data_IF_934335086026
#
_entry.id   IF_934335086026
#
_cell.length_a   1.000
_cell.length_b   1.000
_cell.length_c   1.000
_cell.angle_alpha   90.00
_cell.angle_beta   90.00
_cell.angle_gamma   90.00
#
_symmetry.space_group_name_H-M   'P 1'
#
loop_
_entity.id
_entity.type
_entity.pdbx_description
1 polymer ?
#
# COMPACT_ATOMS: atom_id res chain seq x y z
N UNK A 1 -0.93 -3.82 -9.38
CA UNK A 1 -1.90 -4.56 -10.26
C UNK A 1 -2.07 -5.83 -9.64
N UNK A 2 -2.21 -6.31 -8.23
CA UNK A 2 -2.52 -7.50 -7.48
C UNK A 2 -3.11 -8.87 -8.71
N UNK A 3 -2.52 -9.40 -9.63
CA UNK A 3 -2.79 -10.59 -10.20
C UNK A 3 -3.67 -11.83 -9.19
N UNK A 4 -5.05 -12.15 -8.84
CA UNK A 4 -4.96 -13.26 -8.40
C UNK A 4 -5.06 -13.76 -10.06
N UNK A 5 -4.74 -14.76 -9.86
CA UNK A 5 -4.47 -15.83 -11.29
C UNK A 5 -5.20 -16.91 -11.00
N UNK A 6 -5.92 -17.41 -12.48
CA UNK A 6 -6.06 -18.57 -13.07
C UNK A 6 -5.85 -20.14 -12.17
N UNK A 7 -6.53 -21.11 -11.75
CA UNK A 7 -6.55 -22.05 -10.99
C UNK A 7 -6.38 -23.13 -11.81
N UNK A 8 -5.78 -24.31 -11.37
CA UNK A 8 -6.01 -25.54 -11.87
C UNK A 8 -5.99 -26.52 -11.10
N UNK A 9 -7.14 -27.53 -10.60
CA UNK A 9 -6.68 -28.75 -9.68
C UNK A 9 -6.74 -29.95 -10.61
N UNK A 10 -6.29 -31.10 -10.22
CA UNK A 10 -5.98 -32.01 -10.92
C UNK A 10 -5.64 -33.13 -9.75
N UNK A 11 -5.57 -34.35 -10.26
CA UNK A 11 -5.69 -35.49 -9.00
C UNK A 11 -3.92 -35.91 -10.36
N UNK A 12 -3.05 -36.40 -9.20
CA UNK A 12 -1.68 -36.96 -9.62
C UNK A 12 -0.87 -37.84 -8.71
N UNK A 13 -0.76 -39.04 -8.87
CA UNK A 13 -0.35 -40.29 -8.29
C UNK A 13 -1.27 -40.09 -6.70
N UNK A 14 -2.57 -40.37 -7.39
CA UNK A 14 -3.95 -39.87 -6.15
C UNK A 14 -3.94 -39.22 -5.39
N UNK A 15 -3.09 -37.84 -5.44
CA UNK A 15 -3.32 -36.67 -4.91
C UNK A 15 -3.82 -35.64 -5.06
N UNK A 16 -4.66 -34.69 -4.77
CA UNK A 16 -5.35 -33.90 -5.35
C UNK A 16 -4.25 -32.42 -4.99
N UNK A 17 -4.21 -31.76 -6.33
CA UNK A 17 -3.49 -31.03 -6.75
C UNK A 17 -3.70 -29.51 -7.09
N UNK A 18 -3.32 -28.74 -6.46
CA UNK A 18 -4.30 -26.85 -6.80
C UNK A 18 -3.11 -26.65 -7.16
N UNK A 19 -2.79 -26.19 -8.55
CA UNK A 19 -2.17 -24.85 -8.99
C UNK A 19 -2.72 -23.49 -9.47
N UNK A 20 -1.91 -22.49 -8.55
CA UNK A 20 -2.21 -21.34 -9.27
C UNK A 20 -0.99 -20.99 -9.94
N UNK A 21 -1.41 -19.15 -10.88
CA UNK A 21 -0.27 -18.92 -12.00
C UNK A 21 0.24 -19.71 -12.75
N UNK A 22 -0.74 -20.98 -13.19
CA UNK A 22 0.01 -22.03 -13.98
C UNK A 22 -0.14 -21.25 -15.53
N UNK A 23 1.10 -22.15 -15.93
CA UNK A 23 1.36 -21.84 -17.31
C UNK A 23 1.34 -23.28 -18.17
N UNK A 24 0.95 -23.49 -19.33
CA UNK A 24 1.30 -24.85 -19.94
C UNK A 24 2.68 -24.57 -20.83
N UNK A 25 3.71 -25.43 -20.27
CA UNK A 25 4.79 -25.24 -20.79
C UNK A 25 5.39 -26.56 -21.68
N UNK A 26 6.37 -26.93 -22.36
CA UNK A 26 6.86 -28.39 -23.16
C UNK A 26 8.35 -28.57 -22.45
N UNK A 27 8.17 -29.53 -21.65
CA UNK A 27 9.45 -30.43 -21.68
C UNK A 27 9.90 -31.23 -22.31
N UNK A 28 11.48 -32.32 -21.83
CA UNK A 28 11.66 -33.01 -22.56
C UNK A 28 10.79 -34.00 -22.85
N UNK A 29 9.73 -34.48 -22.05
CA UNK A 29 9.28 -35.85 -22.37
C UNK A 29 7.60 -35.10 -23.00
N UNK A 30 7.56 -33.94 -22.69
CA UNK A 30 5.66 -34.09 -23.29
C UNK A 30 5.44 -32.40 -22.93
N UNK A 31 4.62 -32.00 -22.82
CA UNK A 31 3.39 -31.22 -22.03
C UNK A 31 3.38 -31.24 -21.07
N UNK A 32 3.92 -30.10 -19.81
CA UNK A 32 3.86 -29.99 -18.62
C UNK A 32 3.08 -28.81 -18.01
N UNK A 33 2.46 -28.61 -16.98
CA UNK A 33 1.99 -27.72 -16.62
C UNK A 33 3.17 -27.20 -15.53
N UNK A 34 3.34 -25.73 -15.11
CA UNK A 34 4.25 -25.53 -14.35
C UNK A 34 3.09 -24.10 -13.32
N UNK A 35 3.33 -24.12 -12.42
CA UNK A 35 2.96 -23.12 -11.17
C UNK A 35 3.16 -23.30 -9.73
N UNK A 36 2.37 -22.45 -9.48
CA UNK A 36 2.80 -22.42 -7.45
C UNK A 36 1.76 -23.38 -6.91
N UNK A 37 2.54 -24.98 -6.73
CA UNK A 37 1.69 -25.60 -6.00
C UNK A 37 0.99 -25.02 -4.39
N UNK A 38 -0.11 -24.93 -4.49
CA UNK A 38 -1.13 -24.16 -3.08
C UNK A 38 -0.23 -25.06 -1.97
N UNK A 39 -0.46 -26.50 -1.97
CA UNK A 39 -0.44 -27.37 -1.13
C UNK A 39 0.89 -27.52 -0.82
N UNK A 40 1.76 -27.47 -1.62
CA UNK A 40 3.39 -27.77 -1.67
C UNK A 40 4.30 -26.02 -0.58
N UNK A 41 3.65 -25.59 -1.20
CA UNK A 41 4.05 -23.45 -0.96
C UNK A 41 5.09 -23.55 -2.21
N UNK A 42 5.26 -24.29 -3.49
CA UNK A 42 6.45 -23.69 -4.35
C UNK A 42 5.99 -23.88 -5.13
N UNK A 43 6.85 -23.71 -6.52
CA UNK A 43 6.45 -23.85 -7.69
C UNK A 43 6.85 -25.52 -8.35
N UNK A 44 6.13 -25.77 -9.00
CA UNK A 44 6.23 -27.16 -8.95
C UNK A 44 5.47 -27.44 -11.03
N UNK A 45 6.39 -28.57 -11.71
CA UNK A 45 5.67 -28.79 -12.81
C UNK A 45 5.56 -30.12 -12.82
N UNK A 46 4.37 -30.53 -13.68
CA UNK A 46 3.10 -32.05 -13.90
C UNK A 46 3.19 -32.20 -15.08
N UNK A 47 3.89 -33.17 -15.69
CA UNK A 47 3.30 -33.94 -16.98
C UNK A 47 1.92 -33.68 -16.88
N UNK A 48 1.35 -33.56 -17.94
CA UNK A 48 0.08 -33.88 -18.28
C UNK A 48 -0.11 -35.28 -18.94
N UNK A 49 0.90 -35.65 -18.95
CA UNK A 49 0.48 -37.19 -19.12
C UNK A 49 0.35 -38.11 -17.95
N UNK A 50 0.90 -37.67 -16.90
CA UNK A 50 0.61 -38.55 -15.72
C UNK A 50 -0.11 -38.09 -14.51
N UNK A 51 -1.05 -37.20 -15.18
CA UNK A 51 -2.48 -36.55 -14.15
C UNK A 51 -3.54 -37.63 -15.00
N UNK A 52 -3.78 -37.98 -14.11
CA UNK A 52 -4.84 -38.95 -13.92
C UNK A 52 -6.79 -38.45 -14.18
N UNK A 53 -6.82 -36.73 -13.56
CA UNK A 53 -7.97 -36.50 -14.00
C UNK A 53 -8.12 -35.08 -13.60
N UNK A 54 -8.18 -34.27 -14.53
CA UNK A 54 -8.90 -32.64 -13.84
C UNK A 54 -9.50 -32.60 -13.33
N UNK A 55 -9.65 -31.37 -11.98
CA UNK A 55 -10.47 -31.48 -10.78
C UNK A 55 -11.37 -30.41 -11.77
N UNK A 56 -10.79 -28.98 -11.27
CA UNK A 56 -11.28 -27.75 -11.93
C UNK A 56 -10.10 -26.78 -12.61
N UNK A 57 -10.74 -26.15 -13.76
CA UNK A 57 -9.57 -25.82 -14.64
C UNK A 57 -10.32 -23.70 -14.62
N UNK A 58 -9.88 -23.36 -14.03
CA UNK A 58 -10.15 -21.81 -13.59
C UNK A 58 -9.69 -20.71 -14.52
N UNK A 59 -9.85 -20.36 -16.11
CA UNK A 59 -8.95 -19.37 -16.50
C UNK A 59 -9.35 -18.06 -16.28
N UNK A 60 -10.26 -17.80 -15.66
CA UNK A 60 -10.50 -16.33 -15.26
C UNK A 60 -9.39 -15.49 -14.54
N UNK A 61 -8.84 -15.09 -14.88
CA UNK A 61 -7.69 -13.83 -14.14
C UNK A 61 -8.62 -12.84 -13.95
N UNK A 62 -8.50 -12.53 -12.61
CA UNK A 62 -9.14 -11.71 -11.68
C UNK A 62 -8.35 -10.78 -11.37
N UNK A 63 -8.65 -9.48 -12.36
CA UNK A 63 -7.98 -8.42 -12.56
C UNK A 63 -8.04 -7.35 -11.48
N UNK A 64 -7.44 -7.34 -9.84
CA UNK A 64 -7.62 -6.05 -9.22
C UNK A 64 -6.51 -4.66 -9.54
N UNK A 65 -7.36 -4.04 -10.16
CA UNK A 65 -6.70 -2.68 -9.76
C UNK A 65 -6.60 -2.00 -8.68
N UNK A 66 -6.01 -2.57 -8.08
CA UNK A 66 -5.22 -1.81 -6.66
C UNK A 66 -3.91 -1.12 -7.32
N UNK A 67 -5.02 0.62 -7.03
CA UNK A 67 -4.32 1.82 -7.20
C UNK A 67 -3.79 2.04 -5.69
N UNK A 68 -2.33 1.90 -5.59
CA UNK A 68 -1.70 2.28 -4.23
C UNK A 68 -1.60 3.63 -4.51
N UNK A 69 -2.13 4.60 -3.53
CA UNK A 69 -2.27 5.84 -3.59
C UNK A 69 -0.66 6.13 -2.81
N UNK A 70 -0.09 6.80 -3.90
CA UNK A 70 1.56 7.38 -4.21
C UNK A 70 1.47 7.67 -2.13
N UNK A 71 2.21 8.14 -1.51
CA UNK A 71 2.55 9.42 -0.57
C UNK A 71 2.40 10.63 -1.25
N UNK A 72 1.59 11.57 -0.57
CA UNK A 72 1.65 12.91 -0.86
C UNK A 72 2.82 13.79 -0.55
N UNK A 73 3.41 14.93 -1.31
CA UNK A 73 4.29 15.44 -0.67
C UNK A 73 5.64 14.74 -0.47
N UNK A 74 6.11 13.51 -1.45
CA UNK A 74 7.24 12.91 -1.39
C UNK A 74 8.17 13.60 -1.18
N UNK A 75 8.50 14.83 -2.05
CA UNK A 75 9.97 15.74 -1.64
C UNK A 75 9.51 16.94 -0.72
N UNK A 76 8.76 17.42 -0.52
CA UNK A 76 8.16 18.41 0.31
C UNK A 76 8.58 18.03 1.83
N UNK A 77 8.63 16.71 2.43
CA UNK A 77 8.58 16.36 3.55
C UNK A 77 10.43 15.99 3.65
N UNK A 78 10.87 16.37 2.56
CA UNK A 78 12.51 15.86 2.74
C UNK A 78 13.11 17.04 3.64
N UNK A 79 14.26 16.50 4.58
CA UNK A 79 15.00 17.61 5.35
C UNK A 79 15.49 19.18 4.37
N UNK A 80 15.79 18.59 3.19
CA UNK A 80 16.23 19.84 2.51
C UNK A 80 14.68 21.18 2.53
N UNK A 81 13.74 20.66 2.81
CA UNK A 81 12.31 21.90 2.43
C UNK A 81 11.85 22.06 4.15
N UNK A 82 12.80 21.21 5.04
CA UNK A 82 12.57 22.06 6.64
C UNK A 82 13.34 22.96 7.20
N UNK A 83 12.96 23.45 7.47
CA UNK A 83 13.17 25.07 8.06
C UNK A 83 13.52 25.15 9.39
N UNK A 84 14.50 24.78 10.25
CA UNK A 84 14.27 25.68 11.50
C UNK A 84 15.19 26.85 11.76
N UNK A 85 14.09 27.35 12.84
CA UNK A 85 14.35 28.42 13.89
C UNK A 85 14.50 28.28 15.44
N UNK A 86 15.39 28.55 15.81
CA UNK A 86 15.64 28.47 17.25
C UNK A 86 15.61 30.26 18.02
N UNK A 87 14.89 30.79 18.86
CA UNK A 87 15.29 31.84 19.71
C UNK A 87 15.43 31.26 21.51
N UNK A 88 15.53 31.94 21.91
CA UNK A 88 15.65 31.94 23.91
C UNK A 88 14.61 31.54 24.07
N UNK A 89 12.89 31.28 23.94
CA UNK A 89 12.21 30.86 24.12
C UNK A 89 11.50 29.93 23.68
N UNK A 90 12.59 28.75 22.32
CA UNK A 90 12.22 27.84 21.82
C UNK A 90 12.86 27.72 20.84
N UNK A 91 12.44 26.39 19.85
CA UNK A 91 12.41 26.30 18.41
C UNK A 91 11.31 25.82 17.78
N UNK A 92 11.19 25.94 16.56
CA UNK A 92 10.27 26.28 15.50
C UNK A 92 11.24 25.07 14.26
N UNK A 93 9.96 24.24 13.51
CA UNK A 93 10.33 23.79 12.20
C UNK A 93 9.32 23.55 11.44
N UNK A 94 9.44 24.36 10.18
CA UNK A 94 8.61 24.79 9.19
C UNK A 94 8.79 24.23 7.96
N UNK A 95 8.23 25.38 6.65
CA UNK A 95 8.45 25.58 5.93
C UNK A 95 8.35 26.70 5.70
N UNK A 96 9.48 27.48 4.18
CA UNK A 96 9.05 29.03 4.13
C UNK A 96 9.30 28.88 2.61
N UNK A 97 8.75 30.19 1.82
CA UNK A 97 8.83 30.26 0.80
C UNK A 97 7.00 29.81 -0.31
N UNK A 98 7.49 29.15 -1.30
CA UNK A 98 6.67 28.35 -1.80
C UNK A 98 6.49 26.81 -1.49
N UNK A 99 7.57 26.53 -0.81
CA UNK A 99 7.14 24.86 0.00
C UNK A 99 5.82 25.40 1.19
N UNK A 100 5.98 26.36 2.25
CA UNK A 100 5.47 26.94 2.79
C UNK A 100 3.83 27.34 2.11
N UNK A 101 3.65 28.00 1.30
CA UNK A 101 1.93 28.34 0.41
C UNK A 101 1.40 27.13 0.11
N UNK A 102 2.21 25.91 -0.91
CA UNK A 102 1.80 24.27 -0.99
C UNK A 102 1.94 23.44 0.37
N UNK A 103 2.55 23.88 1.47
CA UNK A 103 1.70 23.01 2.50
C UNK A 103 0.78 23.75 3.44
N UNK A 104 0.32 24.86 3.12
CA UNK A 104 -0.72 25.64 4.00
C UNK A 104 -1.85 25.52 2.89
N UNK A 105 -1.60 25.56 1.56
CA UNK A 105 -3.02 25.19 0.74
C UNK A 105 -3.82 24.08 0.77
N UNK A 106 -2.85 23.18 0.89
CA UNK A 106 -3.28 21.61 0.65
C UNK A 106 -3.63 21.32 2.21
N UNK A 107 -2.69 22.01 3.72
CA UNK A 107 -3.23 21.45 5.03
C UNK A 107 -4.62 21.95 5.01
N UNK A 108 -4.87 23.22 5.09
CA UNK A 108 -6.08 23.99 5.60
C UNK A 108 -7.83 23.91 3.92
N UNK A 109 -7.06 23.15 2.73
CA UNK A 109 -7.86 23.18 1.93
C UNK A 109 -8.37 23.97 1.13
N UNK A 110 -6.99 25.13 1.22
CA UNK A 110 -7.28 26.59 0.22
C UNK A 110 -7.74 26.06 -1.87
N UNK A 111 -7.68 27.44 -2.36
CA UNK A 111 -7.60 27.47 -3.35
C UNK A 111 -5.98 27.89 -4.26
N UNK A 112 -5.38 27.21 -4.48
CA UNK A 112 -4.81 27.44 -5.61
C UNK A 112 -4.11 27.15 -6.79
N UNK A 113 -3.09 27.83 -7.24
CA UNK A 113 -2.59 27.89 -9.02
C UNK A 113 -2.18 26.41 -9.40
N UNK A 114 -2.27 25.70 -10.47
CA UNK A 114 -1.79 24.48 -10.60
C UNK A 114 -0.89 24.57 -11.70
N UNK A 115 -0.58 25.30 -12.77
CA UNK A 115 0.03 25.65 -13.69
C UNK A 115 -0.24 27.22 -14.07
N UNK A 116 0.64 27.09 -15.28
CA UNK A 116 1.34 28.87 -15.48
C UNK A 116 -0.34 29.50 -16.76
N UNK A 117 -0.79 28.73 -16.68
CA UNK A 117 -2.06 29.04 -17.81
C UNK A 117 -2.90 29.47 -17.17
N UNK A 118 -3.26 29.54 -15.48
CA UNK A 118 -4.36 30.17 -14.62
C UNK A 118 -4.90 28.90 -14.53
N UNK A 119 -4.66 27.63 -14.49
CA UNK A 119 -5.55 26.80 -14.33
C UNK A 119 -5.67 26.85 -12.42
N UNK A 120 -6.62 26.88 -11.45
CA UNK A 120 -6.97 26.65 -10.33
C UNK A 120 -7.47 25.72 -9.73
N UNK A 121 -6.85 24.85 -8.63
CA UNK A 121 -7.83 23.81 -7.62
C UNK A 121 -8.03 24.02 -6.23
N UNK A 122 -9.01 23.97 -6.14
CA UNK A 122 -9.32 23.84 -4.83
C UNK A 122 -9.26 22.45 -4.14
N UNK A 123 -8.37 22.43 -3.21
CA UNK A 123 -7.79 21.12 -2.28
C UNK A 123 -8.63 20.96 -0.94
N UNK A 124 -9.31 19.56 -0.92
CA UNK A 124 -9.54 19.41 0.53
C UNK A 124 -8.75 19.53 1.53
N UNK A 125 -9.52 19.47 2.55
CA UNK A 125 -8.54 20.34 3.72
C UNK A 125 -8.53 18.77 4.54
N UNK A 126 -7.08 18.67 4.99
CA UNK A 126 -6.73 17.50 5.58
C UNK A 126 -6.54 17.62 7.15
N UNK A 127 -7.41 17.47 7.31
CA UNK A 127 -7.75 17.32 9.45
C UNK A 127 -6.70 16.23 9.87
N UNK A 128 -6.00 17.16 10.96
CA UNK A 128 -5.37 16.09 11.95
C UNK A 128 -6.20 15.06 12.38
N UNK A 129 -5.24 14.09 12.64
CA UNK A 129 -6.42 12.85 13.65
C UNK A 129 -5.98 13.40 14.95
N UNK A 130 -7.06 14.42 15.61
CA UNK A 130 -6.71 14.62 17.18
C UNK A 130 -7.07 13.92 17.87
N UNK A 131 -6.52 14.38 19.02
CA UNK A 131 -6.34 13.68 19.95
C UNK A 131 -7.73 12.95 20.32
N UNK A 132 -7.65 11.49 20.65
CA UNK A 132 -8.99 10.55 20.92
C UNK A 132 -9.51 10.99 22.53
N UNK A 133 -10.50 10.66 22.83
CA UNK A 133 -10.97 11.61 24.13
C UNK A 133 -9.88 10.45 24.82
N UNK A 134 -9.70 9.62 24.80
CA UNK A 134 -8.92 8.30 25.71
C UNK A 134 -7.16 9.53 25.90
N UNK A 135 -7.04 9.32 24.28
CA UNK A 135 -5.49 10.21 24.26
C UNK A 135 -5.37 11.22 25.25
N UNK A 136 -6.62 11.71 25.33
CA UNK A 136 -6.74 13.25 26.29
C UNK A 136 -6.76 13.14 27.56
N UNK A 137 -7.43 12.03 27.63
CA UNK A 137 -7.93 11.23 29.26
C UNK A 137 -6.02 10.94 29.45
N UNK A 138 -5.52 9.99 28.94
CA UNK A 138 -4.49 9.56 29.40
C UNK A 138 -2.84 10.74 29.78
N UNK A 139 -3.36 11.89 28.16
CA UNK A 139 -2.26 12.97 28.46
C UNK A 139 -2.78 13.87 29.79
N UNK A 140 -3.98 14.23 30.04
CA UNK A 140 -4.49 15.21 31.19
C UNK A 140 -3.74 14.20 32.15
N UNK A 141 -3.96 12.82 32.52
CA UNK A 141 -3.52 12.27 34.04
C UNK A 141 -2.17 12.36 34.30
N UNK A 142 -1.38 12.00 33.05
CA UNK A 142 -0.15 11.77 33.22
C UNK A 142 0.34 13.43 33.44
N UNK A 143 -0.51 14.55 32.89
CA UNK A 143 -0.06 16.01 33.76
C UNK A 143 0.13 16.02 35.10
N UNK A 144 -1.56 15.80 35.73
CA UNK A 144 -1.79 15.64 36.66
C UNK A 144 -0.80 14.95 37.81
N UNK A 145 -0.71 13.65 37.46
CA UNK A 145 0.25 12.94 38.13
C UNK A 145 1.82 13.48 38.14
N UNK A 146 2.25 14.49 37.46
CA UNK A 146 3.49 14.87 36.95
C UNK A 146 3.68 16.21 38.17
N UNK A 147 2.14 16.27 38.14
CA UNK A 147 2.53 17.75 39.48
C UNK A 147 2.12 17.46 41.18
N UNK A 148 2.30 16.11 41.62
CA UNK A 148 2.41 15.71 42.46
C UNK A 148 1.00 16.18 43.20
N UNK A 149 -0.14 16.33 42.53
CA UNK A 149 -1.28 16.74 43.53
C UNK A 149 -2.08 14.72 43.40
N UNK A 150 -2.15 14.30 44.37
CA UNK A 150 -2.47 13.48 45.32
C UNK A 150 -3.65 13.15 45.84
#
# INVERSE_FOLDING_TARGET
VLRSQAGIGFVWQGENRRLRNWRAVRGRHGRMLTGFDEDRGAVRSFYREDIERYLDINFNETRRNTTKADPMFRRLRTARFLKTRATADGAEVGYSGVAARIARVHQFGLRDKINDSGAMATYPRRELLGLSKSDRMAIARQVIDSLGVR
#
